data_IF_638297225948
#
_entry.id   IF_638297225948
#
_cell.length_a   1.000
_cell.length_b   1.000
_cell.length_c   1.000
_cell.angle_alpha   90.00
_cell.angle_beta   90.00
_cell.angle_gamma   90.00
#
_symmetry.space_group_name_H-M   'P 1'
#
loop_
_entity.id
_entity.type
_entity.pdbx_description
1 polymer ?
#
# COMPACT_ATOMS: atom_id res chain seq x y z
N UNK A 1 24.47 35.22 34.40
CA UNK A 1 24.57 34.93 32.93
C UNK A 1 24.76 32.93 32.48
N UNK A 2 25.47 32.55 32.82
CA UNK A 2 25.95 30.73 32.85
C UNK A 2 24.78 29.93 33.29
N UNK A 3 24.01 29.97 34.56
CA UNK A 3 23.31 29.49 35.08
C UNK A 3 21.75 29.45 34.38
N UNK A 4 21.69 30.65 33.81
CA UNK A 4 20.16 30.53 32.95
C UNK A 4 20.46 30.31 31.77
N UNK A 5 21.64 29.88 30.91
CA UNK A 5 22.02 29.02 30.05
C UNK A 5 21.76 27.74 30.14
N UNK A 6 22.09 27.41 31.62
CA UNK A 6 21.89 25.71 31.82
C UNK A 6 20.47 25.45 32.16
N UNK A 7 19.29 26.25 32.64
CA UNK A 7 18.25 26.11 32.94
C UNK A 7 17.81 26.05 31.63
N UNK A 8 17.66 26.53 30.53
CA UNK A 8 17.22 26.67 29.13
C UNK A 8 17.88 25.16 28.45
N UNK A 9 18.83 25.01 28.48
CA UNK A 9 19.43 24.13 27.94
C UNK A 9 19.12 22.84 28.19
N UNK A 10 18.82 22.36 29.87
CA UNK A 10 18.28 21.71 30.57
C UNK A 10 16.56 21.23 30.20
N UNK A 11 15.89 22.43 29.88
CA UNK A 11 14.40 22.34 30.01
C UNK A 11 14.20 22.37 28.12
N UNK A 12 15.57 23.04 27.57
CA UNK A 12 15.39 22.43 26.06
C UNK A 12 15.07 20.42 25.88
N UNK A 13 16.63 20.48 26.37
CA UNK A 13 16.41 18.69 26.22
C UNK A 13 15.63 18.19 26.77
N UNK A 14 15.43 18.11 28.12
CA UNK A 14 13.87 17.62 28.57
C UNK A 14 12.85 17.94 27.66
N UNK A 15 12.56 19.24 26.82
CA UNK A 15 11.47 18.82 26.16
C UNK A 15 11.34 17.76 24.65
N UNK A 16 12.82 17.92 24.30
CA UNK A 16 13.68 17.12 23.09
C UNK A 16 13.68 15.69 23.11
N UNK A 17 13.60 15.50 24.44
CA UNK A 17 13.66 14.34 24.75
C UNK A 17 12.20 13.67 25.31
N UNK A 18 11.59 13.79 25.82
CA UNK A 18 9.97 13.99 25.76
C UNK A 18 9.33 13.38 24.15
N UNK A 19 9.29 14.55 23.53
CA UNK A 19 9.07 14.47 22.08
C UNK A 19 9.79 13.11 21.42
N UNK A 20 10.44 13.08 21.27
CA UNK A 20 11.34 12.07 20.84
C UNK A 20 11.71 10.65 21.19
N UNK A 21 11.09 10.35 23.00
CA UNK A 21 10.95 9.25 23.86
C UNK A 21 9.56 8.82 22.87
N UNK A 22 8.19 9.71 23.00
CA UNK A 22 7.23 9.32 21.96
C UNK A 22 7.77 8.81 20.68
N UNK A 23 8.13 9.42 20.22
CA UNK A 23 8.68 8.48 18.90
C UNK A 23 9.51 7.31 19.07
N UNK A 24 10.61 7.21 20.11
CA UNK A 24 11.47 6.27 19.97
C UNK A 24 10.81 5.19 20.88
N UNK A 25 9.71 5.20 21.63
CA UNK A 25 8.69 4.03 22.23
C UNK A 25 7.77 3.30 20.80
N UNK A 26 7.71 4.21 19.82
CA UNK A 26 7.40 3.87 18.79
C UNK A 26 8.22 3.48 17.52
N UNK A 27 9.50 3.66 17.70
CA UNK A 27 11.07 3.40 17.87
C UNK A 27 11.71 2.26 17.18
N UNK A 28 10.80 1.00 17.36
CA UNK A 28 10.72 -0.12 16.67
C UNK A 28 9.68 -0.32 15.52
N UNK A 29 10.09 0.63 15.00
CA UNK A 29 9.74 0.50 13.12
C UNK A 29 9.86 -0.93 12.87
N UNK A 30 9.19 -2.12 12.63
CA UNK A 30 9.51 -3.16 11.94
C UNK A 30 9.16 -3.06 10.59
N UNK A 31 10.13 -3.68 9.98
CA UNK A 31 10.03 -3.94 8.75
C UNK A 31 9.84 -5.25 8.36
N UNK A 32 8.92 -5.95 7.71
CA UNK A 32 8.83 -7.32 7.24
C UNK A 32 8.25 -6.85 5.64
N UNK A 33 8.51 -8.27 4.93
CA UNK A 33 9.33 -8.07 3.64
C UNK A 33 9.54 -9.60 3.15
N UNK A 34 8.12 -10.19 2.08
CA UNK A 34 8.00 -11.53 1.49
C UNK A 34 7.79 -11.24 0.08
N UNK A 35 8.34 -12.40 -0.75
CA UNK A 35 8.01 -12.50 -1.56
C UNK A 35 6.81 -12.57 -2.60
N UNK A 36 6.40 -12.50 -4.28
CA UNK A 36 5.39 -13.13 -4.32
C UNK A 36 5.08 -14.42 -4.44
N UNK A 37 3.71 -14.96 -4.26
CA UNK A 37 3.73 -16.23 -3.84
C UNK A 37 3.98 -16.68 -1.82
N UNK A 38 4.32 -15.57 -1.45
CA UNK A 38 4.34 -15.87 -0.11
C UNK A 38 2.87 -14.91 0.73
N UNK A 39 2.35 -15.53 1.95
CA UNK A 39 1.46 -14.45 2.72
C UNK A 39 1.91 -13.81 4.03
N UNK A 40 1.79 -12.83 3.76
CA UNK A 40 1.79 -11.29 4.67
C UNK A 40 0.46 -11.26 5.80
N UNK A 41 0.98 -11.39 6.94
CA UNK A 41 -0.09 -11.31 7.89
C UNK A 41 -0.11 -9.39 8.48
N UNK A 42 -1.31 -8.97 8.48
CA UNK A 42 -1.37 -7.60 9.04
C UNK A 42 -1.04 -7.47 10.15
N UNK A 43 -1.55 -8.08 10.77
CA UNK A 43 -1.12 -8.09 12.53
C UNK A 43 -1.98 -6.77 13.33
N UNK A 44 -1.15 -6.89 14.45
CA UNK A 44 -1.64 -5.33 15.20
C UNK A 44 -0.80 -3.99 15.41
N UNK A 45 0.56 -4.61 14.92
CA UNK A 45 1.68 -3.68 14.92
C UNK A 45 1.87 -2.51 13.50
N UNK A 46 0.91 -1.98 13.33
CA UNK A 46 0.21 -0.72 12.58
C UNK A 46 -0.73 -0.11 13.13
N UNK A 47 -0.70 1.33 12.27
CA UNK A 47 -1.63 1.98 12.61
C UNK A 47 -2.64 2.22 11.03
N UNK A 48 -3.65 1.90 10.99
CA UNK A 48 -4.78 2.33 10.35
C UNK A 48 -5.62 3.23 10.72
N UNK A 49 -5.82 4.50 9.58
CA UNK A 49 -6.55 5.25 9.15
C UNK A 49 -7.92 4.54 9.29
N UNK A 50 -8.76 3.70 8.80
CA UNK A 50 -9.94 3.49 8.53
C UNK A 50 -10.47 2.13 8.80
N UNK A 51 -10.39 1.09 8.05
CA UNK A 51 -10.57 -0.38 8.63
C UNK A 51 -9.31 -1.20 9.37
N UNK A 52 -9.44 -1.89 10.11
CA UNK A 52 -8.69 -2.44 10.94
C UNK A 52 -8.70 -3.60 10.00
N UNK A 53 -7.26 -4.40 9.60
CA UNK A 53 -7.17 -5.68 8.89
C UNK A 53 -7.02 -7.04 10.08
N UNK A 54 -6.63 -6.92 11.22
CA UNK A 54 -6.43 -7.52 12.52
C UNK A 54 -7.06 -9.09 12.11
N UNK A 55 -5.89 -9.81 11.53
CA UNK A 55 -6.39 -11.38 11.34
C UNK A 55 -6.93 -11.35 9.98
N UNK A 56 -6.44 -10.35 9.76
CA UNK A 56 -6.46 -10.76 7.72
C UNK A 56 -5.03 -10.88 7.41
N UNK A 57 -4.81 -11.87 5.98
CA UNK A 57 -3.72 -12.01 5.65
C UNK A 57 -3.69 -11.43 3.82
N UNK A 58 -2.73 -11.19 3.14
CA UNK A 58 -2.47 -10.90 1.74
C UNK A 58 -1.62 -11.85 1.32
N UNK A 59 -1.47 -12.39 -0.10
CA UNK A 59 -0.23 -12.48 -0.78
C UNK A 59 -0.86 -11.98 -2.41
N UNK A 60 0.57 -11.66 -2.95
CA UNK A 60 0.67 -11.19 -4.28
C UNK A 60 0.63 -12.60 -4.95
N UNK A 61 -0.26 -12.80 -6.13
CA UNK A 61 -0.46 -14.14 -6.64
C UNK A 61 0.48 -14.01 -8.06
N UNK A 62 0.54 -12.78 -9.01
CA UNK A 62 0.79 -12.32 -10.25
C UNK A 62 1.07 -10.91 -9.92
N UNK A 63 1.80 -10.19 -10.84
CA UNK A 63 2.37 -8.44 -11.15
C UNK A 63 2.92 -8.87 -12.18
N UNK A 64 1.67 -7.78 -13.22
CA UNK A 64 2.02 -7.02 -14.85
C UNK A 64 1.89 -6.19 -14.81
N UNK A 65 2.46 -5.68 -16.23
CA UNK A 65 2.55 -3.83 -16.44
C UNK A 65 1.93 -4.24 -17.91
N UNK A 66 0.80 -3.52 -17.94
CA UNK A 66 0.40 -3.56 -19.32
C UNK A 66 -0.21 -2.29 -19.52
N UNK A 67 -0.63 -2.15 -20.99
CA UNK A 67 -1.55 -0.75 -21.75
C UNK A 67 -2.42 -0.68 -21.16
N UNK A 68 -2.71 1.15 -20.61
CA UNK A 68 -4.26 1.11 -20.40
C UNK A 68 -5.21 1.05 -21.26
N UNK A 69 -4.86 1.51 -22.05
CA UNK A 69 -6.17 1.51 -23.11
C UNK A 69 -6.83 0.13 -23.79
N UNK A 70 -5.72 -0.89 -23.55
CA UNK A 70 -6.00 -2.40 -23.66
C UNK A 70 -7.14 -2.90 -22.80
N UNK A 71 -6.80 -2.76 -21.52
CA UNK A 71 -7.53 -3.13 -20.62
C UNK A 71 -8.69 -2.23 -20.20
N UNK A 72 -9.17 -0.94 -20.67
CA UNK A 72 -10.20 0.12 -20.86
C UNK A 72 -11.12 -0.72 -21.39
N UNK A 73 -10.35 -0.98 -23.39
CA UNK A 73 -11.33 -1.16 -23.97
C UNK A 73 -11.87 -3.23 -23.91
N UNK A 74 -11.37 -3.27 -23.19
CA UNK A 74 -11.55 -5.29 -23.46
C UNK A 74 -12.81 -5.32 -22.47
N UNK A 75 -12.59 -4.31 -21.26
CA UNK A 75 -14.07 -3.82 -20.04
C UNK A 75 -15.33 -3.15 -21.02
N UNK A 76 -15.02 -2.51 -21.93
CA UNK A 76 -15.98 -1.48 -22.15
C UNK A 76 -15.92 -0.58 -21.58
N UNK A 77 -14.76 0.02 -20.61
CA UNK A 77 -14.96 1.16 -19.36
C UNK A 77 -13.79 2.19 -20.40
N UNK A 78 -15.65 2.96 -19.88
CA UNK A 78 -14.84 5.20 -20.76
C UNK A 78 -15.03 5.46 -19.75
N UNK A 79 -13.59 5.69 -19.75
CA UNK A 79 -13.40 6.62 -18.23
C UNK A 79 -13.24 8.47 -18.94
N UNK A 80 -13.87 8.92 -18.14
CA UNK A 80 -13.71 10.60 -18.37
C UNK A 80 -12.64 11.00 -17.61
N UNK A 81 -11.69 10.28 -17.30
CA UNK A 81 -10.48 11.07 -16.70
C UNK A 81 -9.74 11.94 -17.73
N UNK A 82 -9.39 13.54 -17.07
CA UNK A 82 -8.98 14.53 -17.96
C UNK A 82 -7.74 14.43 -18.50
N UNK A 83 -6.98 13.25 -18.11
CA UNK A 83 -5.43 12.27 -17.83
C UNK A 83 -5.63 10.74 -17.63
N UNK A 84 -6.13 9.88 -17.94
CA UNK A 84 -5.70 8.95 -18.00
C UNK A 84 -4.29 8.23 -18.19
N UNK A 85 -3.78 7.24 -17.25
CA UNK A 85 -2.53 6.55 -17.08
C UNK A 85 -2.20 6.12 -18.66
N UNK A 86 -0.88 5.84 -18.86
CA UNK A 86 -0.14 5.22 -20.63
C UNK A 86 -0.28 4.24 -20.02
N UNK A 87 0.01 3.25 -18.40
CA UNK A 87 0.19 2.03 -18.59
C UNK A 87 -0.57 1.36 -17.10
N UNK A 88 -0.92 0.21 -16.67
CA UNK A 88 -1.60 -0.11 -15.42
C UNK A 88 0.14 -1.17 -14.98
N UNK A 89 0.18 -0.75 -13.70
CA UNK A 89 0.26 -2.12 -12.88
C UNK A 89 -0.05 -2.82 -12.39
N UNK A 90 -0.43 -4.21 -12.82
CA UNK A 90 -1.58 -5.00 -11.98
C UNK A 90 -1.56 -5.93 -11.22
N UNK A 91 -1.50 -6.31 -9.71
CA UNK A 91 -1.37 -6.91 -8.70
C UNK A 91 -2.15 -7.48 -8.84
N UNK A 92 -2.34 -9.04 -8.60
CA UNK A 92 -3.31 -10.41 -8.68
C UNK A 92 -3.00 -10.20 -7.06
N UNK A 93 -4.02 -10.38 -6.16
CA UNK A 93 -3.86 -10.86 -4.61
C UNK A 93 -4.99 -12.11 -4.12
N UNK A 94 -4.42 -12.36 -3.26
CA UNK A 94 -5.11 -13.68 -2.89
C UNK A 94 -5.50 -12.76 -0.93
N UNK A 95 -6.79 -12.13 -0.70
CA UNK A 95 -6.82 -11.48 0.62
C UNK A 95 -7.81 -12.57 1.42
N UNK A 96 -7.08 -13.05 2.52
CA UNK A 96 -7.96 -14.13 3.64
C UNK A 96 -8.08 -13.93 4.94
N UNK A 97 -9.57 -13.70 5.70
CA UNK A 97 -9.82 -13.63 6.80
C UNK A 97 -9.47 -15.15 7.54
N UNK A 98 -8.09 -14.98 8.73
CA UNK A 98 -8.33 -15.96 9.52
C UNK A 98 -8.78 -15.98 10.84
N UNK A 99 -9.65 -15.31 10.89
CA UNK A 99 -10.83 -15.81 11.94
C UNK A 99 -11.03 -14.35 12.82
N UNK A 100 -10.90 -12.89 11.89
CA UNK A 100 -10.99 -11.88 12.67
C UNK A 100 -12.42 -11.58 12.21
N UNK A 101 -13.03 -10.67 13.12
CA UNK A 101 -14.29 -10.40 13.28
C UNK A 101 -14.04 -8.64 12.96
N UNK A 102 -13.24 -8.05 12.19
CA UNK A 102 -12.62 -6.85 12.20
C UNK A 102 -13.46 -6.31 10.76
N UNK A 103 -13.51 -4.81 10.65
CA UNK A 103 -14.20 -4.82 9.79
C UNK A 103 -13.62 -4.75 7.82
N UNK A 104 -12.91 -5.01 8.21
CA UNK A 104 -12.15 -5.88 7.11
C UNK A 104 -10.67 -4.56 6.48
N UNK A 105 -10.45 -4.45 4.91
CA UNK A 105 -9.34 -3.84 4.41
C UNK A 105 -9.74 -3.06 3.57
N UNK A 106 -9.34 -1.76 4.18
CA UNK A 106 -9.29 -0.60 2.80
C UNK A 106 -8.27 -0.94 1.61
N UNK A 107 -8.90 -0.88 0.23
CA UNK A 107 -7.35 -1.47 -0.83
C UNK A 107 -6.98 -0.16 -0.81
N UNK A 108 -7.36 1.07 -1.40
CA UNK A 108 -6.54 2.09 -1.39
C UNK A 108 -5.56 2.51 -0.48
N UNK A 109 -5.61 1.87 0.33
CA UNK A 109 -4.37 1.79 1.76
C UNK A 109 -3.48 0.94 1.47
N UNK A 110 -3.53 0.15 0.12
CA UNK A 110 -2.23 -0.83 -0.22
C UNK A 110 -1.74 0.36 -1.57
N UNK A 111 -0.63 0.51 -1.36
CA UNK A 111 -0.12 1.11 -2.35
C UNK A 111 1.61 0.89 -2.81
N UNK A 112 1.05 0.92 -4.37
CA UNK A 112 2.43 0.19 -5.37
C UNK A 112 3.82 1.90 -5.26
N UNK A 113 4.93 1.03 -5.16
CA UNK A 113 6.07 2.25 -4.94
C UNK A 113 7.25 1.56 -5.72
N UNK A 114 8.17 2.12 -6.01
CA UNK A 114 9.70 1.45 -6.32
C UNK A 114 10.56 2.75 -5.76
N UNK A 115 12.19 2.37 -5.92
CA UNK A 115 12.99 3.36 -5.29
C UNK A 115 12.37 4.52 -5.96
N UNK A 116 12.04 5.09 -6.96
CA UNK A 116 11.82 6.36 -7.78
C UNK A 116 10.73 6.71 -7.83
N UNK A 117 9.88 5.55 -7.22
CA UNK A 117 8.31 6.64 -7.69
C UNK A 117 7.70 6.19 -6.66
N UNK A 118 6.38 6.47 -6.80
CA UNK A 118 4.94 5.99 -5.62
C UNK A 118 3.81 6.31 -6.74
N UNK A 119 3.22 5.29 -6.89
CA UNK A 119 1.50 5.28 -7.75
C UNK A 119 0.25 4.84 -6.44
N UNK A 120 -0.82 5.14 -7.34
CA UNK A 120 -1.92 5.41 -6.69
C UNK A 120 -2.58 4.46 -7.35
N UNK A 121 -3.68 3.83 -6.76
CA UNK A 121 -4.83 2.69 -7.36
C UNK A 121 -5.50 3.76 -7.93
N UNK A 122 -5.86 2.86 -9.15
CA UNK A 122 -7.21 3.39 -10.16
C UNK A 122 -8.18 2.73 -9.69
N UNK A 123 -9.03 3.68 -8.99
CA UNK A 123 -10.57 3.29 -8.25
C UNK A 123 -11.18 2.91 -9.16
N UNK A 124 -11.90 3.83 -10.34
CA UNK A 124 -12.45 3.11 -11.27
C UNK A 124 -12.37 1.54 -11.83
N UNK A 125 -10.99 1.50 -12.36
CA UNK A 125 -10.89 0.27 -12.67
C UNK A 125 -11.14 -0.75 -11.79
N UNK A 126 -10.76 -0.55 -10.45
CA UNK A 126 -11.00 -1.74 -9.10
C UNK A 126 -11.70 -1.93 -8.99
N UNK A 127 -13.22 -1.12 -9.05
CA UNK A 127 -14.66 -1.40 -9.15
C UNK A 127 -14.46 -2.43 -10.28
N UNK A 128 -14.43 -2.10 -11.36
CA UNK A 128 -14.72 -3.00 -12.56
C UNK A 128 -14.29 -4.45 -12.82
N UNK A 129 -12.72 -4.48 -12.44
CA UNK A 129 -11.96 -5.46 -12.64
C UNK A 129 -12.46 -6.59 -11.32
N UNK A 130 -12.79 -6.16 -10.07
CA UNK A 130 -13.59 -6.74 -8.79
C UNK A 130 -14.64 -6.76 -8.31
N UNK A 131 -16.04 -7.10 -9.48
CA UNK A 131 -17.24 -7.18 -9.03
C UNK A 131 -17.97 -7.50 -7.78
N UNK A 132 -17.08 -8.13 -6.66
CA UNK A 132 -17.28 -8.52 -5.71
C UNK A 132 -17.32 -6.96 -4.36
N UNK A 133 -16.73 -6.17 -4.97
CA UNK A 133 -16.93 -4.92 -4.28
C UNK A 133 -18.00 -4.46 -4.31
N UNK A 134 -18.55 -4.49 -5.42
CA UNK A 134 -20.08 -4.07 -5.42
C UNK A 134 -20.31 -2.40 -5.48
N UNK A 135 -19.44 -1.47 -5.59
CA UNK A 135 -18.61 -0.55 -5.78
C UNK A 135 -18.12 0.46 -4.87
N UNK A 136 -17.73 -0.53 -3.91
CA UNK A 136 -16.99 -0.14 -3.02
C UNK A 136 -15.45 -0.05 -3.04
N UNK A 137 -15.00 0.82 -1.95
CA UNK A 137 -13.37 0.39 -1.82
C UNK A 137 -12.84 -0.74 -0.86
N UNK A 138 -13.42 -0.64 -0.06
CA UNK A 138 -13.10 -1.85 1.11
C UNK A 138 -13.91 -3.36 1.12
N UNK A 139 -13.25 -4.04 1.51
CA UNK A 139 -13.63 -5.45 1.73
C UNK A 139 -13.66 -6.44 3.31
N UNK A 140 -15.07 -6.53 3.24
CA UNK A 140 -15.06 -7.09 4.44
C UNK A 140 -15.22 -8.74 4.41
N UNK A 141 -14.83 -10.40 4.95
CA UNK A 141 -14.66 -11.14 4.15
C UNK A 141 -15.33 -11.94 5.50
N UNK A 142 -16.26 -12.71 5.20
CA UNK A 142 -16.71 -13.95 6.30
C UNK A 142 -15.69 -14.50 6.93
N UNK A 143 -15.44 -14.96 7.88
CA UNK A 143 -14.37 -15.95 9.17
C UNK A 143 -14.07 -16.90 8.12
N UNK A 144 -12.94 -17.31 8.09
CA UNK A 144 -12.32 -18.25 7.59
C UNK A 144 -12.16 -18.32 5.76
N UNK A 145 -12.97 -17.15 5.31
CA UNK A 145 -13.15 -16.88 4.05
C UNK A 145 -11.87 -16.26 3.30
N UNK A 146 -11.90 -16.71 2.02
CA UNK A 146 -10.68 -15.79 0.69
C UNK A 146 -11.22 -15.20 -0.22
N UNK A 147 -10.81 -14.38 -0.54
CA UNK A 147 -11.30 -13.74 -2.27
C UNK A 147 -10.00 -13.15 -3.07
N UNK A 148 -9.73 -13.47 -3.94
CA UNK A 148 -9.03 -13.12 -5.33
C UNK A 148 -9.29 -11.57 -5.55
N UNK A 149 -8.18 -10.59 -5.59
CA UNK A 149 -8.63 -9.44 -5.96
C UNK A 149 -7.75 -8.80 -6.73
N UNK A 150 -7.83 -7.84 -8.05
CA UNK A 150 -6.60 -7.43 -8.80
C UNK A 150 -6.99 -5.73 -8.95
N UNK A 151 -5.53 -5.50 -8.38
CA UNK A 151 -5.18 -4.34 -8.03
C UNK A 151 -4.73 -3.52 -9.21
N UNK A 152 -5.57 -2.45 -9.76
CA UNK A 152 -4.39 -1.89 -10.86
C UNK A 152 -4.08 -0.66 -10.24
N UNK A 153 -2.94 -0.46 -10.57
CA UNK A 153 -2.30 0.90 -9.91
C UNK A 153 -1.84 1.70 -11.29
N UNK A 154 -2.00 3.26 -11.58
CA UNK A 154 -1.77 3.95 -12.39
C UNK A 154 -0.47 4.18 -12.94
N UNK A 155 0.00 3.99 -13.97
CA UNK A 155 1.67 4.16 -14.41
C UNK A 155 2.02 5.31 -15.38
N UNK A 156 2.33 6.09 -14.44
CA UNK A 156 2.27 7.67 -15.94
C UNK A 156 3.78 8.03 -16.35
N UNK A 157 4.23 8.08 -17.37
CA UNK A 157 5.73 8.62 -18.05
C UNK A 157 6.16 10.29 -17.10
N UNK A 158 5.20 10.83 -16.50
CA UNK A 158 5.74 12.28 -16.40
C UNK A 158 5.86 11.87 -14.40
N UNK A 159 5.50 10.98 -14.05
CA UNK A 159 5.69 10.24 -12.24
C UNK A 159 6.88 9.97 -12.44
N UNK A 160 7.48 9.47 -13.64
CA UNK A 160 8.84 8.16 -13.89
C UNK A 160 10.11 8.63 -14.26
N UNK A 161 10.97 8.45 -14.10
CA UNK A 161 12.21 9.31 -14.45
C UNK A 161 12.61 8.50 -16.27
N UNK A 162 12.79 9.11 -16.79
CA UNK A 162 13.28 8.48 -18.21
C UNK A 162 13.75 6.76 -18.53
N UNK A 163 14.88 7.00 -17.22
CA UNK A 163 15.74 5.34 -17.43
C UNK A 163 14.29 4.66 -16.89
N UNK A 164 13.68 4.94 -15.86
CA UNK A 164 12.56 4.20 -14.99
C UNK A 164 11.63 3.39 -15.70
N UNK A 165 11.35 4.47 -16.95
CA UNK A 165 9.78 4.50 -17.56
C UNK A 165 10.51 3.56 -18.90
N UNK A 166 11.66 3.73 -19.14
CA UNK A 166 12.28 2.79 -20.33
C UNK A 166 12.27 1.68 -19.95
N UNK A 167 12.77 1.60 -18.26
CA UNK A 167 13.09 -0.22 -18.39
C UNK A 167 11.84 -1.23 -17.27
N UNK A 168 10.98 -0.08 -17.50
CA UNK A 168 9.82 -0.82 -16.33
C UNK A 168 9.71 -2.38 -16.30
N UNK A 169 10.12 -3.00 -16.96
CA UNK A 169 10.01 -4.34 -16.70
C UNK A 169 11.41 -5.22 -15.66
N UNK A 170 11.82 -4.12 -15.37
CA UNK A 170 13.26 -4.33 -14.94
C UNK A 170 13.43 -3.94 -13.32
N UNK A 171 12.44 -2.82 -13.53
CA UNK A 171 11.63 -2.25 -11.65
C UNK A 171 11.93 -2.95 -10.97
N UNK A 172 12.31 -2.53 -9.50
CA UNK A 172 12.39 -3.21 -8.15
C UNK A 172 10.77 -2.44 -8.18
N UNK A 173 9.47 -3.48 -7.64
CA UNK A 173 8.38 -3.27 -7.56
C UNK A 173 7.81 -3.90 -6.63
N UNK A 174 7.48 -2.73 -5.24
CA UNK A 174 6.79 -3.25 -4.11
C UNK A 174 5.35 -2.99 -3.92
N UNK A 175 4.78 -3.95 -3.12
CA UNK A 175 3.23 -3.49 -2.94
C UNK A 175 3.20 -3.24 -1.39
N UNK A 176 2.74 -2.17 -0.86
CA UNK A 176 3.07 -2.20 0.41
C UNK A 176 1.51 -2.41 1.25
N UNK A 177 1.71 -3.09 2.00
CA UNK A 177 1.34 -3.16 2.84
C UNK A 177 0.30 -2.81 3.86
N UNK A 178 1.53 -2.32 4.63
CA UNK A 178 1.58 -1.06 6.14
C UNK A 178 1.85 -0.31 6.12
N UNK A 179 1.94 0.94 6.92
CA UNK A 179 3.24 1.48 6.62
C UNK A 179 3.94 2.27 7.49
N UNK A 180 3.37 2.24 8.84
CA UNK A 180 3.33 2.67 10.24
C UNK A 180 3.00 2.00 11.31
N UNK A 181 3.65 1.44 12.69
CA UNK A 181 4.75 1.85 12.44
C UNK A 181 5.81 0.71 12.30
N UNK A 182 5.30 -0.69 11.80
CA UNK A 182 5.77 -2.16 11.11
C UNK A 182 5.18 -1.48 9.21
N UNK A 183 6.53 -1.30 8.52
CA UNK A 183 6.00 -1.56 7.39
C UNK A 183 6.28 -2.68 6.70
N UNK A 184 5.28 -3.43 6.04
CA UNK A 184 4.92 -4.50 5.66
C UNK A 184 4.83 -4.49 4.21
N UNK A 185 5.88 -4.72 3.35
CA UNK A 185 5.69 -5.28 2.17
C UNK A 185 5.86 -6.80 1.09
N UNK A 186 5.20 -6.39 -0.11
CA UNK A 186 5.26 -7.68 -1.20
C UNK A 186 6.38 -7.28 -2.07
N UNK A 187 7.50 -7.97 -2.35
CA UNK A 187 8.51 -7.95 -3.82
C UNK A 187 7.61 -8.41 -4.70
N UNK A 188 7.74 -7.57 -5.52
CA UNK A 188 6.78 -8.33 -6.77
C UNK A 188 7.89 -8.02 -7.89
N UNK A 189 8.35 -7.79 -7.84
CA UNK A 189 9.63 -7.64 -9.12
C UNK A 189 10.97 -6.84 -8.41
#
# INVERSE_FOLDING_TARGET
AAAAVLVLASAWYWRYDGINRYFQDYAGLGYESCEIGETLCFGDDYIDTGLRALGYSIAAEGFDIVEYEAVAEELGYAETMIDPPERLAIVEVTLKNDGSTDPGVMLPELTLHGLDFYTDMNLGLLVELNPVLEGNYGISLPDNSECRLTLPYNLRESQLSKSAWSGLDELSVLLQVTAYPTTKEIVLQ
#
